data_IF_245780862576
#
_entry.id   IF_245780862576
#
_cell.length_a   1.000
_cell.length_b   1.000
_cell.length_c   1.000
_cell.angle_alpha   90.00
_cell.angle_beta   90.00
_cell.angle_gamma   90.00
#
_symmetry.space_group_name_H-M   'P 1'
#
loop_
_entity.id
_entity.type
_entity.pdbx_description
1 polymer ?
#
# COMPACT_ATOMS: atom_id res chain seq x y z
N UNK A 1 4.38 -27.10 -0.03
CA UNK A 1 3.89 -26.18 1.31
C UNK A 1 2.95 -27.23 2.24
N UNK A 2 3.85 -26.65 3.31
CA UNK A 2 3.46 -27.86 4.94
C UNK A 2 1.87 -28.07 4.97
N UNK A 3 1.04 -29.02 5.17
CA UNK A 3 -0.33 -29.14 5.43
C UNK A 3 -1.00 -28.25 6.48
N UNK A 4 0.03 -27.72 7.51
CA UNK A 4 -0.28 -26.72 8.60
C UNK A 4 -0.72 -25.46 8.13
N UNK A 5 0.21 -25.40 7.12
CA UNK A 5 0.08 -23.76 6.70
C UNK A 5 -1.96 -23.10 5.98
N UNK A 6 -2.18 -24.50 5.68
CA UNK A 6 -3.54 -23.82 5.21
C UNK A 6 -4.36 -24.25 5.84
N UNK A 7 -4.14 -24.42 7.43
CA UNK A 7 -5.52 -23.89 8.45
C UNK A 7 -5.35 -22.97 8.91
N UNK A 8 -4.83 -21.55 8.49
CA UNK A 8 -4.64 -20.35 9.10
C UNK A 8 -5.33 -19.99 8.39
N UNK A 9 -6.84 -19.00 8.85
CA UNK A 9 -7.47 -18.12 8.08
C UNK A 9 -6.74 -17.01 7.50
N UNK A 10 -7.78 -16.28 7.05
CA UNK A 10 -7.55 -14.68 6.40
C UNK A 10 -8.16 -13.49 6.80
N UNK A 11 -8.13 -12.43 7.33
CA UNK A 11 -8.87 -11.52 7.52
C UNK A 11 -8.98 -10.04 6.66
N UNK A 12 -10.39 -10.15 6.46
CA UNK A 12 -10.57 -8.34 5.59
C UNK A 12 -10.80 -7.65 6.32
N UNK A 13 -10.25 -6.10 6.33
CA UNK A 13 -10.85 -5.26 7.19
C UNK A 13 -11.77 -4.55 6.19
N UNK A 14 -13.23 -4.33 7.21
CA UNK A 14 -14.03 -3.28 6.08
C UNK A 14 -15.44 -2.89 7.19
N UNK A 15 -15.69 -1.49 6.98
CA UNK A 15 -17.14 -1.24 7.70
C UNK A 15 -17.74 -0.30 6.71
N UNK A 16 -18.88 -0.18 6.56
CA UNK A 16 -19.37 0.74 5.29
C UNK A 16 -19.21 2.07 5.75
N UNK A 17 -19.43 2.37 7.16
CA UNK A 17 -19.44 3.44 8.19
C UNK A 17 -17.78 4.55 7.62
N UNK A 18 -16.76 4.13 7.30
CA UNK A 18 -15.39 4.00 6.95
C UNK A 18 -15.71 4.17 5.55
N UNK A 19 -16.38 3.10 4.57
CA UNK A 19 -16.11 3.35 3.16
C UNK A 19 -17.09 4.29 2.54
N UNK A 20 -17.99 4.89 3.35
CA UNK A 20 -18.42 5.93 3.01
C UNK A 20 -18.68 7.45 3.36
N UNK A 21 -17.09 7.48 4.30
CA UNK A 21 -17.01 8.72 4.88
C UNK A 21 -17.24 9.63 3.67
N UNK A 22 -16.84 10.93 3.42
CA UNK A 22 -17.45 11.44 2.48
C UNK A 22 -16.05 12.78 2.62
N UNK A 23 -14.97 12.47 2.09
CA UNK A 23 -13.95 13.94 1.84
C UNK A 23 -14.03 15.10 0.83
N UNK A 24 -15.56 14.76 0.05
CA UNK A 24 -15.97 16.01 -0.79
C UNK A 24 -16.14 15.51 -2.05
N UNK A 25 -16.73 15.97 -2.94
CA UNK A 25 -16.86 15.32 -3.83
C UNK A 25 -15.92 15.47 -5.41
N UNK A 26 -15.07 16.96 -4.83
CA UNK A 26 -13.88 17.02 -5.52
C UNK A 26 -12.57 16.47 -5.12
N UNK A 27 -12.60 16.03 -4.18
CA UNK A 27 -11.18 15.62 -3.74
C UNK A 27 -11.16 14.03 -4.34
N UNK A 28 -9.96 13.52 -4.94
CA UNK A 28 -9.46 12.37 -5.30
C UNK A 28 -9.52 11.11 -4.72
N UNK A 29 -9.42 11.14 -3.46
CA UNK A 29 -9.61 10.09 -2.27
C UNK A 29 -10.99 9.49 -1.89
N UNK A 30 -10.85 8.66 -2.59
CA UNK A 30 -12.46 8.00 -2.48
C UNK A 30 -12.74 6.96 -1.68
N UNK A 31 -13.07 6.86 -0.07
CA UNK A 31 -12.88 5.29 0.51
C UNK A 31 -14.04 4.59 0.09
N UNK A 32 -15.16 4.74 -1.20
CA UNK A 32 -16.05 3.86 -1.40
C UNK A 32 -15.14 2.84 -2.21
N UNK A 33 -14.11 3.46 -3.02
CA UNK A 33 -13.39 2.40 -3.35
C UNK A 33 -13.18 0.79 -2.69
N UNK A 34 -13.01 1.07 -1.57
CA UNK A 34 -12.66 -0.39 -0.57
C UNK A 34 -14.53 -0.40 -0.34
N UNK A 35 -15.98 -0.21 -0.59
CA UNK A 35 -17.29 -0.61 -0.39
C UNK A 35 -16.97 -1.96 -2.20
N UNK A 36 -16.45 -0.69 -3.63
CA UNK A 36 -16.58 -1.84 -4.32
C UNK A 36 -15.46 -2.80 -4.04
N UNK A 37 -14.54 -2.69 -4.18
CA UNK A 37 -13.97 -3.87 -3.72
C UNK A 37 -14.56 -5.00 -2.79
N UNK A 38 -15.25 -5.13 -1.81
CA UNK A 38 -15.58 -5.63 -1.34
C UNK A 38 -17.18 -6.22 -1.80
N UNK A 39 -17.59 -5.51 -2.23
CA UNK A 39 -18.74 -5.78 -3.55
C UNK A 39 -18.04 -7.03 -4.69
N UNK A 40 -16.94 -6.77 -5.25
CA UNK A 40 -17.00 -7.24 -5.92
C UNK A 40 -15.77 -9.04 -5.46
N UNK A 41 -15.38 -8.47 -4.57
CA UNK A 41 -14.98 -10.39 -4.06
C UNK A 41 -16.24 -11.33 -3.27
N UNK A 42 -17.18 -10.45 -3.30
CA UNK A 42 -18.37 -11.73 -2.77
C UNK A 42 -18.97 -11.95 -4.41
N UNK A 43 -18.93 -11.08 -4.95
CA UNK A 43 -19.90 -11.66 -6.49
C UNK A 43 -18.84 -12.76 -7.51
N UNK A 44 -17.45 -12.41 -6.62
CA UNK A 44 -16.66 -13.38 -7.97
C UNK A 44 -15.98 -14.10 -6.89
N UNK A 45 -16.96 -14.33 -5.51
CA UNK A 45 -17.12 -15.82 -4.83
C UNK A 45 -15.14 -15.97 -4.15
N UNK A 46 -14.84 -14.86 -3.80
CA UNK A 46 -13.69 -15.02 -3.13
C UNK A 46 -13.77 -14.43 -1.96
N UNK A 47 -14.26 -14.14 -1.44
CA UNK A 47 -14.92 -13.54 0.03
C UNK A 47 -15.85 -15.07 0.36
N UNK A 48 -16.39 -15.75 0.61
CA UNK A 48 -17.52 -16.52 0.67
C UNK A 48 -16.79 -18.14 1.10
N UNK A 49 -15.86 -17.94 2.17
CA UNK A 49 -15.26 -18.83 2.46
C UNK A 49 -14.89 -19.17 3.96
N UNK A 50 -15.04 -20.57 4.59
CA UNK A 50 -15.07 -20.15 6.01
C UNK A 50 -13.82 -20.12 6.95
N UNK A 51 -12.72 -19.93 6.52
CA UNK A 51 -11.35 -19.32 6.71
C UNK A 51 -11.55 -18.16 6.68
N UNK A 52 -12.38 -17.10 6.29
CA UNK A 52 -12.06 -15.85 5.82
C UNK A 52 -12.43 -15.31 7.02
N UNK A 53 -12.50 -14.63 7.83
CA UNK A 53 -13.15 -13.16 8.53
C UNK A 53 -13.11 -11.79 8.29
N UNK A 54 -14.67 -11.27 8.27
CA UNK A 54 -14.84 -9.92 8.39
C UNK A 54 -14.21 -9.33 9.23
N UNK A 55 -13.21 -8.26 9.56
CA UNK A 55 -13.03 -7.67 10.90
C UNK A 55 -13.44 -6.02 10.66
N UNK A 56 -14.67 -5.90 11.42
CA UNK A 56 -14.92 -4.67 11.88
C UNK A 56 -14.12 -3.49 12.63
N UNK A 57 -13.55 -2.59 11.98
CA UNK A 57 -12.07 -2.23 12.15
C UNK A 57 -13.01 -0.56 13.22
N UNK A 58 -12.29 -1.49 15.30
CA UNK A 58 -12.57 -0.64 16.07
C UNK A 58 -11.38 0.96 16.24
N UNK A 59 -11.89 1.61 16.60
CA UNK A 59 -11.30 2.74 17.15
C UNK A 59 -9.76 2.67 17.81
N UNK A 60 -8.69 2.80 17.27
CA UNK A 60 -6.94 2.58 17.91
C UNK A 60 -7.18 3.55 18.90
N UNK A 61 -6.57 3.29 20.47
CA UNK A 61 -5.70 3.73 21.12
C UNK A 61 -5.24 4.75 21.10
N UNK A 62 -5.36 6.46 21.71
CA UNK A 62 -5.26 7.38 21.05
C UNK A 62 -3.77 7.25 21.69
N UNK A 63 -3.11 6.44 23.05
CA UNK A 63 -1.52 6.16 23.23
C UNK A 63 -1.18 5.92 21.93
N UNK A 64 -1.04 4.92 20.98
CA UNK A 64 -0.55 4.41 19.89
C UNK A 64 -0.25 5.15 18.59
N UNK A 65 -0.79 6.60 18.93
CA UNK A 65 -0.32 7.63 18.04
C UNK A 65 0.95 8.58 18.19
N UNK A 66 1.13 7.95 19.91
CA UNK A 66 2.48 8.77 19.90
C UNK A 66 3.51 7.45 19.62
N UNK A 67 3.45 6.73 19.25
CA UNK A 67 4.71 5.57 18.97
C UNK A 67 5.24 6.58 17.64
N UNK A 68 4.60 7.71 16.99
CA UNK A 68 4.72 8.28 15.64
C UNK A 68 4.73 9.67 15.77
N UNK A 69 3.84 9.93 15.77
CA UNK A 69 3.23 11.42 15.74
C UNK A 69 3.51 12.07 16.77
N UNK A 70 3.58 13.31 16.28
CA UNK A 70 3.47 14.49 17.23
C UNK A 70 2.27 14.93 18.61
N UNK A 71 2.62 15.11 19.56
CA UNK A 71 1.50 15.29 20.58
C UNK A 71 0.51 16.93 20.09
N UNK A 72 1.77 17.41 19.62
CA UNK A 72 0.87 19.07 19.26
C UNK A 72 0.43 18.80 17.58
N UNK A 73 0.70 17.78 17.23
CA UNK A 73 0.49 17.54 15.89
C UNK A 73 -1.50 16.93 16.20
N UNK A 74 -1.32 15.95 16.71
CA UNK A 74 -2.88 15.06 17.18
C UNK A 74 -4.04 16.13 17.92
N UNK A 75 -3.16 16.56 18.68
CA UNK A 75 -4.38 17.46 19.13
C UNK A 75 -4.53 18.50 18.32
N UNK A 76 -3.98 19.16 17.24
CA UNK A 76 -4.41 19.91 16.57
C UNK A 76 -5.06 19.28 15.26
N UNK A 77 -4.92 18.24 14.77
CA UNK A 77 -6.10 17.22 13.98
C UNK A 77 -7.15 16.93 14.56
N UNK A 78 -7.12 17.26 16.34
CA UNK A 78 -8.56 16.53 16.35
C UNK A 78 -9.13 17.47 16.74
N UNK A 79 -8.95 18.91 17.44
CA UNK A 79 -9.31 20.40 17.30
C UNK A 79 -9.98 20.45 15.62
N UNK A 80 -9.33 19.95 14.76
CA UNK A 80 -9.79 20.55 13.39
C UNK A 80 -10.96 19.50 13.16
N UNK A 81 -11.15 18.17 13.06
CA UNK A 81 -11.80 17.52 13.11
C UNK A 81 -12.95 17.52 13.99
N UNK A 82 -13.18 18.58 14.92
CA UNK A 82 -13.98 18.64 15.69
C UNK A 82 -15.16 20.27 15.21
N UNK A 83 -14.35 20.43 14.35
CA UNK A 83 -14.84 22.01 13.66
C UNK A 83 -14.36 23.52 14.24
N UNK A 84 -13.46 23.30 15.02
CA UNK A 84 -12.44 24.17 15.30
C UNK A 84 -12.24 25.35 14.22
N UNK A 85 -12.39 26.59 14.86
CA UNK A 85 -11.76 27.33 13.63
C UNK A 85 -10.60 27.13 13.23
N UNK A 86 -10.11 27.44 11.38
CA UNK A 86 -9.19 27.07 10.89
C UNK A 86 -7.86 28.24 11.91
N UNK A 87 -6.42 27.39 12.10
CA UNK A 87 -5.42 28.73 12.26
C UNK A 87 -4.24 28.23 11.41
N UNK A 88 -3.10 28.76 11.58
CA UNK A 88 -2.07 28.96 11.07
C UNK A 88 -1.37 27.87 11.30
N UNK A 89 -1.01 27.49 12.97
CA UNK A 89 -0.58 26.15 13.27
C UNK A 89 -0.80 25.04 12.45
N UNK A 90 -2.25 24.94 12.14
CA UNK A 90 -2.81 23.91 11.51
C UNK A 90 -2.45 23.81 10.20
N UNK A 91 -2.25 25.05 9.15
CA UNK A 91 -1.61 24.88 7.88
C UNK A 91 -0.46 24.53 8.26
N UNK A 92 0.52 25.04 9.02
CA UNK A 92 2.23 24.31 9.33
C UNK A 92 2.18 22.75 9.42
N UNK A 93 1.17 22.66 9.78
CA UNK A 93 1.09 21.22 9.86
C UNK A 93 0.38 20.20 9.13
N UNK A 94 0.34 20.75 7.77
CA UNK A 94 -0.23 20.39 6.48
C UNK A 94 -2.01 19.85 7.01
N UNK A 95 -2.88 20.57 7.69
CA UNK A 95 -4.45 20.32 8.19
C UNK A 95 -4.91 22.10 7.40
N UNK A 96 -6.12 21.49 6.35
CA UNK A 96 -6.46 22.67 5.51
C UNK A 96 -5.65 22.75 4.49
N UNK A 97 -4.74 22.14 3.76
CA UNK A 97 -4.60 22.07 2.76
C UNK A 97 -5.73 21.56 1.43
N UNK A 98 -5.85 22.01 -0.07
CA UNK A 98 -6.31 21.18 -0.62
C UNK A 98 -6.04 19.67 -0.92
N UNK A 99 -4.97 19.03 -0.16
CA UNK A 99 -5.11 17.64 -0.21
C UNK A 99 -5.52 16.83 1.15
N UNK A 100 -5.28 17.96 2.22
CA UNK A 100 -5.86 17.34 3.55
C UNK A 100 -6.59 18.70 4.08
N UNK A 101 -7.82 18.33 3.49
CA UNK A 101 -8.60 19.10 3.91
C UNK A 101 -9.30 19.48 5.42
N UNK A 102 -9.89 20.56 6.57
CA UNK A 102 -10.28 20.18 7.29
C UNK A 102 -12.00 19.18 7.54
N UNK A 103 -12.36 18.32 7.73
CA UNK A 103 -13.21 17.67 7.43
C UNK A 103 -13.52 17.15 8.88
N UNK A 104 -15.11 17.32 9.07
CA UNK A 104 -15.46 16.71 10.09
C UNK A 104 -15.54 15.52 10.63
N UNK A 105 -15.04 14.75 11.62
CA UNK A 105 -14.75 13.65 12.19
C UNK A 105 -13.73 12.67 11.47
N UNK A 106 -12.77 13.18 10.70
CA UNK A 106 -11.83 12.53 10.57
C UNK A 106 -10.88 12.46 11.20
N UNK A 107 -10.53 12.18 12.67
CA UNK A 107 -9.70 11.85 13.59
C UNK A 107 -10.04 10.98 13.65
N UNK A 108 -11.66 10.59 14.08
CA UNK A 108 -12.30 9.38 14.69
C UNK A 108 -12.04 8.38 13.11
N UNK A 109 -12.36 8.91 12.14
CA UNK A 109 -12.19 8.23 11.12
C UNK A 109 -11.08 7.16 10.76
N UNK A 110 -10.13 7.95 11.03
CA UNK A 110 -8.33 7.67 10.70
C UNK A 110 -8.29 7.00 12.03
N UNK A 111 -8.84 7.22 13.52
CA UNK A 111 -8.02 6.33 14.44
C UNK A 111 -9.13 4.70 14.20
N UNK A 112 -9.71 4.74 13.50
CA UNK A 112 -10.68 3.76 13.09
C UNK A 112 -9.98 2.75 12.34
N UNK A 113 -9.44 3.39 11.05
CA UNK A 113 -8.37 2.68 9.61
C UNK A 113 -7.27 2.12 10.74
N UNK A 114 -6.37 3.32 11.23
CA UNK A 114 -5.59 3.12 12.17
C UNK A 114 -5.94 1.55 12.92
N UNK A 115 -6.93 1.51 13.77
CA UNK A 115 -7.33 0.07 14.55
C UNK A 115 -7.64 -0.74 13.55
N UNK A 116 -8.08 -1.21 12.65
CA UNK A 116 -8.16 -1.75 11.71
C UNK A 116 -6.65 -2.71 11.01
N UNK A 117 -5.68 -1.83 10.68
CA UNK A 117 -4.27 -2.00 10.37
C UNK A 117 -3.59 -2.25 11.36
N UNK A 118 -3.89 -1.97 13.00
CA UNK A 118 -3.22 -2.66 13.86
C UNK A 118 -3.83 -3.91 14.42
N UNK A 119 -5.32 -4.14 14.74
CA UNK A 119 -5.57 -5.46 14.77
C UNK A 119 -5.47 -6.32 13.71
N UNK A 120 -5.28 -6.21 12.50
CA UNK A 120 -4.79 -6.74 11.14
C UNK A 120 -3.94 -7.93 11.55
N UNK A 121 -2.55 -6.58 11.72
CA UNK A 121 -1.06 -6.97 12.02
C UNK A 121 -0.88 -7.91 13.08
N UNK A 122 -1.58 -7.90 14.28
CA UNK A 122 -1.65 -8.63 15.57
C UNK A 122 -2.24 -9.46 15.40
N UNK A 123 -3.07 -9.87 14.31
CA UNK A 123 -4.28 -11.31 13.99
C UNK A 123 -2.99 -11.96 13.20
N UNK A 124 -2.37 -11.35 12.30
CA UNK A 124 -1.32 -12.11 11.78
C UNK A 124 -0.24 -12.85 12.39
N UNK A 125 0.24 -11.72 13.00
CA UNK A 125 1.98 -12.04 13.91
C UNK A 125 1.56 -13.30 15.28
N UNK A 126 0.35 -13.61 15.86
CA UNK A 126 -0.41 -14.24 16.85
C UNK A 126 -0.48 -15.73 16.04
N UNK A 127 -0.24 -15.52 14.67
CA UNK A 127 -0.99 -16.70 14.00
C UNK A 127 -2.80 -16.88 13.96
N UNK A 128 -3.46 -16.12 13.85
CA UNK A 128 -4.62 -16.41 14.06
C UNK A 128 -5.24 -16.04 12.68
N UNK A 129 -4.63 -15.51 11.66
CA UNK A 129 -4.86 -15.44 10.88
C UNK A 129 -3.51 -15.72 9.75
N UNK A 130 -3.46 -16.16 8.18
CA UNK A 130 -2.06 -16.30 7.61
C UNK A 130 -1.72 -14.91 6.88
N UNK A 131 -2.79 -14.10 6.17
CA UNK A 131 -2.47 -13.11 6.15
C UNK A 131 -4.27 -11.94 6.24
N UNK A 132 -3.75 -11.20 6.28
CA UNK A 132 -4.93 -9.39 6.14
C UNK A 132 -4.94 -7.92 5.45
N UNK A 133 -5.84 -7.85 4.93
CA UNK A 133 -5.95 -7.23 4.30
C UNK A 133 -7.06 -5.99 4.37
N UNK A 134 -6.49 -4.54 4.69
CA UNK A 134 -7.33 -3.19 5.04
C UNK A 134 -7.09 -2.43 3.77
N UNK A 135 -7.95 -2.57 2.79
CA UNK A 135 -8.28 -1.72 2.08
C UNK A 135 -8.17 -0.08 2.18
N UNK A 136 -8.72 0.18 3.34
CA UNK A 136 -8.46 1.56 3.63
C UNK A 136 -7.53 2.14 4.62
N UNK A 137 -6.37 1.43 4.68
CA UNK A 137 -5.05 1.61 5.53
C UNK A 137 -4.05 1.79 4.34
N UNK A 138 -3.05 2.05 4.47
CA UNK A 138 -1.98 2.78 3.50
C UNK A 138 -1.87 4.20 3.67
N UNK A 139 -1.74 4.96 4.24
CA UNK A 139 -1.43 6.43 4.86
C UNK A 139 -0.04 6.89 4.69
N UNK A 140 0.98 6.18 4.18
CA UNK A 140 2.28 6.57 3.93
C UNK A 140 2.87 7.68 4.02
N UNK A 141 2.37 8.68 3.21
CA UNK A 141 2.46 10.00 3.39
C UNK A 141 2.76 10.73 4.35
N UNK A 142 1.94 10.82 5.15
CA UNK A 142 1.24 11.11 6.71
C UNK A 142 2.99 11.21 7.21
N UNK A 143 3.50 12.58 7.90
CA UNK A 143 5.07 12.59 8.64
C UNK A 143 4.28 12.56 10.28
N UNK A 144 5.80 12.44 10.96
CA UNK A 144 5.95 12.59 12.50
C UNK A 144 4.71 13.65 12.85
N UNK A 145 5.09 15.09 12.43
CA UNK A 145 4.61 16.43 12.41
C UNK A 145 3.51 16.73 11.68
N UNK A 146 2.77 16.15 10.53
CA UNK A 146 2.03 17.12 9.64
C UNK A 146 1.53 15.96 9.10
N UNK A 147 -0.07 16.33 8.30
CA UNK A 147 -0.55 15.61 7.64
C UNK A 147 0.04 16.40 5.91
N UNK A 148 -0.12 14.62 4.81
CA UNK A 148 0.55 15.04 3.78
C UNK A 148 -0.03 14.13 2.80
N UNK A 149 -0.37 14.47 1.57
CA UNK A 149 -0.56 13.67 0.45
C UNK A 149 -1.85 12.60 0.85
N UNK A 150 -3.05 13.67 1.15
CA UNK A 150 -4.76 12.88 1.66
C UNK A 150 -4.07 12.17 3.11
N UNK A 151 -3.26 11.92 3.47
CA UNK A 151 -2.73 11.01 4.87
C UNK A 151 -2.77 12.07 6.17
N UNK A 152 -3.37 11.76 6.72
CA UNK A 152 -3.54 12.62 7.89
C UNK A 152 -2.91 11.59 9.33
N UNK A 153 -3.09 10.44 9.57
CA UNK A 153 -2.62 9.36 10.63
C UNK A 153 -1.65 8.14 9.64
N UNK A 154 -0.17 7.90 9.70
CA UNK A 154 0.43 7.07 9.39
C UNK A 154 0.16 5.41 10.27
N UNK A 155 -1.16 4.71 9.85
CA UNK A 155 -1.05 4.00 10.30
C UNK A 155 -0.44 2.15 10.02
N UNK A 156 0.40 2.43 8.92
CA UNK A 156 1.45 1.90 8.36
C UNK A 156 2.88 1.33 9.73
N UNK A 157 3.20 2.83 9.91
CA UNK A 157 4.20 3.06 11.22
C UNK A 157 3.62 2.77 12.28
N UNK A 158 2.35 3.40 13.07
CA UNK A 158 2.10 2.77 14.31
C UNK A 158 1.44 1.39 14.33
N UNK A 159 1.07 0.77 13.31
CA UNK A 159 1.17 -1.11 13.44
C UNK A 159 2.67 -1.35 13.17
N UNK A 160 3.15 -1.53 12.98
CA UNK A 160 4.71 -1.68 12.86
C UNK A 160 5.24 -1.53 13.71
N UNK A 161 5.78 -0.27 14.61
CA UNK A 161 5.93 0.18 16.20
C UNK A 161 5.38 -0.32 16.88
N UNK A 162 3.89 -0.75 16.86
CA UNK A 162 3.30 -1.55 17.76
C UNK A 162 3.75 -2.80 17.62
N UNK A 163 3.70 -3.78 16.62
CA UNK A 163 4.51 -5.16 16.33
C UNK A 163 5.83 -5.29 16.82
N UNK A 164 6.76 -4.35 16.67
CA UNK A 164 7.96 -4.19 17.12
C UNK A 164 8.45 -3.97 18.49
N UNK A 165 7.34 -3.10 18.82
CA UNK A 165 7.12 -3.66 20.73
C UNK A 165 6.51 -4.72 21.34
N UNK A 166 5.74 -5.09 20.83
CA UNK A 166 5.23 -6.41 20.91
C UNK A 166 5.36 -8.18 20.90
N UNK A 167 6.66 -8.08 20.00
CA UNK A 167 7.08 -9.35 19.28
C UNK A 167 8.82 -8.61 18.92
N UNK A 168 9.24 -8.72 20.01
CA UNK A 168 10.60 -8.38 20.29
C UNK A 168 11.52 -9.04 19.19
N UNK A 169 12.61 -8.56 18.35
CA UNK A 169 13.15 -9.77 17.95
C UNK A 169 12.41 -9.85 15.83
N UNK A 170 11.57 -9.62 15.89
CA UNK A 170 11.12 -10.22 14.64
C UNK A 170 11.34 -9.33 13.38
N UNK A 171 11.73 -9.43 12.27
CA UNK A 171 12.33 -8.73 11.06
C UNK A 171 10.88 -8.42 10.21
N UNK A 172 10.54 -7.37 9.81
CA UNK A 172 9.25 -6.99 8.86
C UNK A 172 10.09 -6.20 7.52
N UNK A 173 9.48 -6.65 6.81
CA UNK A 173 9.85 -6.49 5.46
C UNK A 173 8.55 -5.18 5.19
N UNK A 174 8.65 -4.06 4.27
CA UNK A 174 7.35 -3.05 4.02
C UNK A 174 7.99 -3.05 2.76
N UNK A 175 7.17 -3.48 1.87
CA UNK A 175 6.93 -3.36 0.06
C UNK A 175 6.31 -2.08 -0.36
N UNK A 176 6.17 -1.52 -0.72
CA UNK A 176 5.34 -0.43 -1.34
C UNK A 176 5.48 -0.33 -3.09
N UNK A 177 4.55 -0.52 -3.93
CA UNK A 177 4.37 -0.43 -4.78
C UNK A 177 3.10 0.18 -5.34
N UNK A 178 2.88 1.38 -4.19
CA UNK A 178 2.00 2.58 -4.64
C UNK A 178 2.73 3.43 -5.75
N UNK A 179 2.65 4.24 -6.88
CA UNK A 179 3.39 5.23 -7.90
C UNK A 179 3.77 6.22 -6.90
N UNK A 180 3.24 6.56 -5.43
CA UNK A 180 4.42 7.65 -4.99
C UNK A 180 5.09 7.18 -4.17
N UNK A 181 6.12 7.80 -3.93
CA UNK A 181 6.86 7.22 -2.87
C UNK A 181 6.46 7.36 -1.31
N UNK A 182 6.93 6.19 -0.47
CA UNK A 182 6.58 6.26 0.85
C UNK A 182 7.17 7.08 1.76
N UNK A 183 6.86 8.30 1.76
CA UNK A 183 8.34 9.51 2.43
C UNK A 183 8.11 9.14 4.01
N UNK A 184 6.87 9.09 4.53
CA UNK A 184 6.35 9.14 6.35
C UNK A 184 6.87 7.72 6.42
N UNK A 185 6.76 6.85 5.72
CA UNK A 185 7.29 4.93 6.31
C UNK A 185 8.90 5.08 6.15
N UNK A 186 9.46 5.67 4.93
CA UNK A 186 10.87 5.96 4.47
C UNK A 186 11.30 6.29 6.40
N UNK A 187 10.90 7.93 6.24
CA UNK A 187 11.68 8.74 7.63
C UNK A 187 11.07 7.80 9.04
N UNK A 188 10.33 7.23 9.17
CA UNK A 188 10.61 6.60 10.39
C UNK A 188 11.24 5.08 10.69
N UNK A 189 11.64 4.54 9.65
CA UNK A 189 12.65 3.65 9.99
C UNK A 189 13.84 3.51 9.12
N UNK A 190 14.30 4.80 9.06
CA UNK A 190 15.45 4.98 7.95
C UNK A 190 16.97 4.81 8.34
N UNK A 191 16.89 4.79 9.91
CA UNK A 191 18.10 4.13 10.58
C UNK A 191 17.19 2.52 11.44
N UNK A 192 16.53 2.23 10.95
CA UNK A 192 16.16 0.78 11.81
C UNK A 192 16.21 -0.52 10.98
N UNK A 193 17.14 -1.30 11.19
CA UNK A 193 17.54 -2.58 10.73
C UNK A 193 16.87 -3.46 10.68
N UNK A 194 15.33 -3.01 11.66
CA UNK A 194 14.67 -4.53 12.15
C UNK A 194 13.38 -4.11 11.22
N UNK A 195 13.17 -3.22 10.03
CA UNK A 195 12.39 -3.06 9.32
C UNK A 195 13.10 -2.69 7.20
N UNK A 196 12.98 -3.15 6.75
CA UNK A 196 13.57 -3.43 5.54
C UNK A 196 12.56 -2.76 4.62
N UNK A 197 12.92 -1.37 3.91
CA UNK A 197 12.11 -0.70 3.65
C UNK A 197 12.05 -0.93 1.89
N UNK A 198 11.30 -1.38 1.11
CA UNK A 198 11.40 -1.25 0.02
C UNK A 198 10.12 -0.31 -0.82
N UNK A 199 10.64 0.40 -1.72
CA UNK A 199 9.18 0.98 -2.38
C UNK A 199 9.80 1.49 -3.69
N UNK A 200 8.78 1.12 -5.27
CA UNK A 200 8.61 0.99 -6.42
C UNK A 200 7.62 2.58 -6.42
N UNK A 201 8.26 3.27 -6.98
CA UNK A 201 7.11 4.54 -7.22
C UNK A 201 7.65 5.24 -8.58
N UNK A 202 7.28 6.05 -8.93
CA UNK A 202 7.21 7.18 -10.31
C UNK A 202 7.96 8.23 -9.85
N UNK A 203 8.83 8.28 -9.94
CA UNK A 203 10.17 9.12 -10.00
C UNK A 203 9.88 10.78 -9.42
N UNK A 204 10.66 10.78 -8.48
CA UNK A 204 10.43 12.24 -7.51
C UNK A 204 10.63 13.49 -8.11
N UNK A 205 11.46 13.20 -9.63
CA UNK A 205 11.63 14.55 -10.65
C UNK A 205 10.37 14.52 -11.22
N UNK A 206 8.97 14.01 -11.06
CA UNK A 206 8.08 13.88 -12.33
C UNK A 206 6.76 13.84 -11.34
N UNK A 207 6.89 13.67 -10.12
CA UNK A 207 5.66 13.10 -9.16
C UNK A 207 5.85 13.35 -7.52
N UNK A 208 4.83 14.09 -7.33
CA UNK A 208 4.71 14.23 -5.95
C UNK A 208 5.06 12.89 -5.07
N UNK A 209 6.02 12.56 -3.89
CA UNK A 209 6.61 13.54 -3.03
C UNK A 209 7.79 14.47 -3.32
N UNK A 210 8.15 14.07 -4.50
CA UNK A 210 9.49 14.77 -4.62
C UNK A 210 11.01 14.13 -4.44
N UNK A 211 10.65 13.30 -3.82
CA UNK A 211 11.85 12.74 -2.83
C UNK A 211 11.94 10.92 -3.38
N UNK A 212 12.54 9.78 -2.65
CA UNK A 212 12.68 8.43 -2.97
C UNK A 212 13.66 8.37 -4.05
N UNK A 213 14.93 8.77 -3.85
CA UNK A 213 16.01 8.86 -4.47
C UNK A 213 16.80 7.49 -4.67
N UNK A 214 17.16 6.45 -5.36
CA UNK A 214 17.77 5.01 -5.65
C UNK A 214 18.81 5.01 -4.31
N UNK A 215 19.86 6.36 -4.42
CA UNK A 215 21.01 6.81 -3.31
C UNK A 215 20.33 6.79 -2.04
N UNK A 216 19.29 6.87 -1.30
CA UNK A 216 18.23 6.75 -0.10
C UNK A 216 18.64 5.14 0.06
N UNK A 217 19.59 5.15 0.72
CA UNK A 217 20.16 3.56 1.01
C UNK A 217 19.52 3.35 2.69
N UNK A 218 19.46 4.56 3.69
CA UNK A 218 19.02 4.73 4.74
C UNK A 218 20.38 5.11 5.63
N UNK A 219 20.61 5.28 7.29
CA UNK A 219 21.28 5.99 7.81
C UNK A 219 21.81 4.74 9.26
N UNK A 220 22.84 4.90 9.84
CA UNK A 220 23.18 4.46 11.09
C UNK A 220 23.50 3.43 10.77
N UNK A 221 22.56 2.42 12.18
CA UNK A 221 22.05 0.79 11.33
C UNK A 221 21.17 0.34 10.66
N UNK A 222 20.28 1.10 10.02
CA UNK A 222 19.66 1.32 9.17
C UNK A 222 20.23 1.30 7.92
N UNK A 223 21.68 1.53 7.68
CA UNK A 223 22.34 1.57 6.39
C UNK A 223 22.45 0.36 5.48
N UNK A 224 21.27 0.31 4.19
CA UNK A 224 21.60 -0.75 3.40
C UNK A 224 19.90 -1.00 3.73
N UNK A 225 19.08 -1.42 4.88
CA UNK A 225 17.62 -1.52 4.85
C UNK A 225 16.60 -0.23 3.93
N UNK A 226 16.97 0.69 3.29
CA UNK A 226 16.28 1.54 2.95
C UNK A 226 16.63 0.91 0.83
N UNK A 227 15.82 0.63 0.52
CA UNK A 227 15.72 1.07 -1.41
C UNK A 227 14.30 1.49 -1.89
N UNK A 228 15.13 2.48 -2.57
CA UNK A 228 13.98 3.15 -3.87
C UNK A 228 14.43 2.46 -5.41
N UNK A 229 13.46 2.46 -5.74
CA UNK A 229 13.31 2.01 -7.17
C UNK A 229 12.36 3.28 -7.91
N UNK A 230 12.78 4.39 -7.86
CA UNK A 230 12.14 5.14 -8.86
C UNK A 230 12.03 4.92 -10.38
N UNK A 231 10.42 5.03 -10.88
CA UNK A 231 10.25 4.56 -12.15
C UNK A 231 10.13 5.93 -12.87
N UNK A 232 10.64 5.69 -14.34
CA UNK A 232 10.36 7.25 -15.27
C UNK A 232 8.81 6.92 -15.90
N UNK A 233 7.98 8.08 -16.08
CA UNK A 233 6.90 8.08 -16.64
C UNK A 233 6.40 6.74 -18.19
N UNK A 234 5.78 6.16 -17.92
CA UNK A 234 5.16 5.08 -19.48
C UNK A 234 5.95 3.89 -18.76
N UNK A 235 6.64 3.57 -18.00
CA UNK A 235 6.97 1.80 -17.36
C UNK A 235 5.53 1.56 -17.50
N UNK A 236 5.66 0.27 -18.51
CA UNK A 236 4.54 -0.85 -18.16
C UNK A 236 5.04 -1.88 -17.41
N UNK A 237 4.61 -3.20 -17.66
CA UNK A 237 4.52 -4.24 -17.16
C UNK A 237 5.45 -5.12 -17.17
N UNK A 238 6.19 -4.80 -18.39
CA UNK A 238 7.25 -5.23 -18.44
C UNK A 238 8.70 -4.66 -17.92
N UNK A 239 8.78 -3.29 -18.36
CA UNK A 239 10.22 -2.55 -17.20
C UNK A 239 9.64 -2.65 -15.58
N UNK A 240 8.54 -2.88 -14.60
CA UNK A 240 7.96 -2.63 -13.56
C UNK A 240 8.55 -3.77 -13.24
N UNK A 241 8.17 -5.30 -14.26
CA UNK A 241 8.69 -6.48 -13.50
C UNK A 241 10.03 -6.69 -13.71
N UNK A 242 10.51 -6.05 -15.02
CA UNK A 242 12.18 -6.20 -14.77
C UNK A 242 12.50 -5.52 -13.46
N UNK A 243 12.46 -4.50 -13.05
CA UNK A 243 13.23 -3.62 -12.08
C UNK A 243 13.01 -4.37 -10.68
N UNK A 244 11.79 -4.73 -10.46
CA UNK A 244 10.98 -5.63 -8.89
C UNK A 244 11.67 -6.86 -9.32
N UNK A 245 11.91 -7.67 -9.93
CA UNK A 245 12.55 -9.13 -10.36
C UNK A 245 14.06 -8.98 -9.83
N UNK A 246 14.60 -8.09 -9.83
CA UNK A 246 16.19 -7.85 -10.45
C UNK A 246 16.32 -7.68 -8.71
N UNK A 247 15.92 -6.72 -8.05
CA UNK A 247 16.24 -6.31 -6.48
C UNK A 247 15.29 -6.68 -5.43
N UNK A 248 14.18 -6.54 -5.66
CA UNK A 248 13.37 -7.14 -4.27
C UNK A 248 13.55 -8.43 -3.96
N UNK A 249 13.01 -9.84 -4.59
CA UNK A 249 13.23 -10.84 -4.51
C UNK A 249 14.43 -11.34 -3.64
N UNK A 250 15.20 -11.11 -3.95
CA UNK A 250 16.86 -11.55 -3.72
C UNK A 250 17.13 -11.16 -2.67
N UNK A 251 16.74 -9.67 -2.14
CA UNK A 251 17.48 -9.04 -1.07
C UNK A 251 16.13 -9.49 -0.07
N UNK A 252 14.77 -9.57 -0.44
CA UNK A 252 13.95 -10.35 0.31
C UNK A 252 14.42 -11.67 0.93
N UNK A 253 14.63 -12.62 0.43
CA UNK A 253 14.81 -13.99 0.44
C UNK A 253 16.19 -13.90 1.76
N UNK A 254 16.63 -13.06 0.76
CA UNK A 254 18.22 -13.06 2.17
C UNK A 254 18.12 -12.37 3.69
N UNK A 255 16.79 -11.07 3.59
CA UNK A 255 16.72 -10.99 4.70
C UNK A 255 15.98 -12.23 5.61
N UNK A 256 14.99 -12.61 4.96
CA UNK A 256 13.92 -13.68 5.21
C UNK A 256 13.25 -13.20 6.44
N UNK A 257 12.28 -12.16 5.79
CA UNK A 257 11.07 -11.48 6.72
C UNK A 257 10.41 -12.48 7.67
N UNK A 258 10.09 -12.39 8.95
CA UNK A 258 9.03 -13.03 9.67
C UNK A 258 7.45 -12.48 9.61
N UNK A 259 7.58 -11.09 8.67
CA UNK A 259 6.41 -10.83 8.53
C UNK A 259 6.73 -9.64 7.05
N UNK A 260 5.43 -9.76 5.91
CA UNK A 260 5.84 -8.21 5.11
C UNK A 260 4.30 -7.46 5.26
N UNK A 261 4.69 -6.50 5.61
CA UNK A 261 3.74 -5.33 5.45
C UNK A 261 3.71 -4.57 3.89
N UNK A 262 3.22 -5.04 3.16
CA UNK A 262 2.88 -4.42 2.09
C UNK A 262 1.45 -3.65 1.21
N UNK A 263 1.77 -2.26 1.17
CA UNK A 263 1.49 -1.13 0.12
C UNK A 263 1.06 -1.38 -0.87
N UNK A 264 -0.17 -1.35 -1.23
CA UNK A 264 -1.04 -2.13 -2.47
C UNK A 264 -1.36 -0.97 -3.27
N UNK A 265 -0.88 -0.08 -3.60
CA UNK A 265 -1.62 1.27 -4.39
C UNK A 265 -1.56 1.08 -5.72
N UNK A 266 -2.85 0.88 -6.24
CA UNK A 266 -3.59 0.72 -7.22
C UNK A 266 -3.39 1.79 -8.59
N UNK A 267 -2.35 2.85 -8.03
CA UNK A 267 -2.34 4.06 -9.06
C UNK A 267 -1.37 4.12 -10.06
N UNK A 268 -0.40 3.09 -9.82
CA UNK A 268 0.83 2.58 -10.92
C UNK A 268 -0.32 2.26 -12.23
N UNK A 269 -1.50 1.85 -11.91
CA UNK A 269 -2.39 1.39 -13.37
C UNK A 269 -2.62 2.15 -14.21
N UNK A 270 -2.16 1.84 -15.35
CA UNK A 270 -2.84 2.53 -16.63
C UNK A 270 -4.01 3.39 -16.51
N UNK A 271 -3.98 4.76 -16.98
CA UNK A 271 -5.66 5.60 -16.87
C UNK A 271 -5.61 6.23 -15.27
N UNK A 272 -4.48 5.98 -14.25
CA UNK A 272 -4.91 6.86 -12.69
C UNK A 272 -4.66 8.36 -13.26
N UNK A 273 -5.53 9.17 -12.83
CA UNK A 273 -5.93 10.11 -12.76
C UNK A 273 -4.48 10.75 -12.92
N UNK A 274 -3.97 10.56 -11.52
CA UNK A 274 -2.68 11.08 -10.76
C UNK A 274 -1.23 11.23 -11.18
N UNK A 275 -1.09 9.80 -11.83
CA UNK A 275 0.22 9.05 -12.03
C UNK A 275 0.23 9.00 -13.53
N UNK A 276 1.91 8.99 -14.19
CA UNK A 276 1.93 8.15 -15.33
C UNK A 276 2.28 7.34 -15.90
N UNK A 277 2.41 6.42 -14.64
CA UNK A 277 2.42 4.82 -14.82
C UNK A 277 1.71 4.26 -16.18
N UNK A 278 2.33 2.82 -16.60
CA UNK A 278 1.39 2.28 -17.44
C UNK A 278 1.12 0.80 -17.28
N UNK A 279 1.36 0.40 -15.91
CA UNK A 279 0.66 -0.99 -15.57
C UNK A 279 -0.65 -1.82 -16.08
N UNK A 280 -1.00 -2.58 -16.44
CA UNK A 280 -2.06 -3.82 -16.22
C UNK A 280 -2.42 -3.82 -14.88
N UNK A 281 -3.07 -4.54 -14.31
CA UNK A 281 -3.18 -5.37 -13.24
C UNK A 281 -2.70 -6.73 -13.06
N UNK A 282 -2.53 -7.19 -14.40
CA UNK A 282 -1.80 -8.43 -14.86
C UNK A 282 0.18 -8.32 -14.04
N UNK A 283 0.84 -7.39 -14.93
CA UNK A 283 1.54 -6.85 -14.05
C UNK A 283 1.90 -6.67 -12.64
N UNK A 284 1.00 -6.09 -11.99
CA UNK A 284 0.98 -5.22 -10.78
C UNK A 284 0.40 -7.05 -9.83
N UNK A 285 -0.51 -7.94 -10.39
CA UNK A 285 -0.69 -8.87 -9.60
C UNK A 285 0.84 -10.07 -9.79
N UNK A 286 1.63 -10.32 -11.29
CA UNK A 286 2.73 -10.67 -10.68
C UNK A 286 3.36 -10.49 -9.63
N UNK A 287 3.73 -9.47 -9.46
CA UNK A 287 4.43 -9.20 -8.29
C UNK A 287 3.76 -9.30 -7.05
N UNK A 288 2.78 -8.84 -6.57
CA UNK A 288 1.95 -9.76 -4.99
C UNK A 288 2.11 -11.06 -5.07
N UNK A 289 1.77 -11.80 -6.13
CA UNK A 289 1.92 -13.31 -6.12
C UNK A 289 3.39 -13.83 -5.97
N UNK A 290 4.55 -13.04 -6.60
CA UNK A 290 5.85 -13.27 -5.88
C UNK A 290 5.96 -12.29 -4.09
N UNK A 291 5.80 -11.80 -4.49
CA UNK A 291 5.28 -11.31 -2.62
C UNK A 291 4.98 -12.40 -1.70
N UNK A 292 4.09 -13.28 -2.05
CA UNK A 292 3.12 -14.27 -1.28
C UNK A 292 3.75 -15.80 -1.28
N UNK A 293 4.89 -15.95 -2.67
CA UNK A 293 5.96 -16.49 -2.48
C UNK A 293 6.33 -16.28 -1.46
N UNK A 294 7.31 -15.14 -1.38
CA UNK A 294 8.65 -14.83 -0.45
C UNK A 294 8.33 -15.33 0.80
N UNK A 295 7.31 -14.82 1.44
CA UNK A 295 6.82 -14.85 2.67
C UNK A 295 5.18 -14.54 2.34
N UNK A 296 4.56 -15.68 3.09
CA UNK A 296 2.80 -15.75 2.94
C UNK A 296 2.42 -15.08 4.40
N UNK A 297 3.08 -14.65 5.53
CA UNK A 297 2.51 -13.77 6.47
C UNK A 297 2.51 -12.54 6.13
N UNK A 298 1.74 -12.22 5.41
CA UNK A 298 0.87 -10.90 4.93
C UNK A 298 -0.06 -9.95 5.32
N UNK A 299 0.32 -8.80 6.13
CA UNK A 299 -0.23 -7.43 5.88
C UNK A 299 -0.60 -6.55 4.61
N UNK A 300 -1.51 -7.14 4.12
CA UNK A 300 -1.73 -5.80 2.51
C UNK A 300 -2.63 -4.79 3.09
N UNK A 301 -2.47 -3.54 2.31
CA UNK A 301 -2.93 -2.19 2.71
C UNK A 301 -3.21 -1.84 1.57
N UNK A 302 -4.38 -0.69 1.26
CA UNK A 302 -4.73 -0.13 0.25
C UNK A 302 -3.97 0.59 -0.34
N UNK A 303 -3.64 1.64 0.16
CA UNK A 303 -2.86 2.83 -0.45
C UNK A 303 -3.27 3.51 -1.70
N UNK A 304 -2.93 4.38 -2.70
CA UNK A 304 -3.34 5.17 -3.65
C UNK A 304 -4.21 4.37 -4.65
N UNK A 305 -4.97 4.76 -5.91
CA UNK A 305 -5.91 4.05 -6.63
C UNK A 305 -7.21 5.15 -6.60
N UNK A 306 -6.68 5.82 -7.88
CA UNK A 306 -8.20 7.36 -7.88
C UNK A 306 -9.26 7.11 -9.16
N UNK A 307 -8.72 5.67 -9.84
CA UNK A 307 -9.83 5.29 -10.37
C UNK A 307 -10.51 4.45 -9.79
N UNK A 308 -11.82 4.36 -9.53
CA UNK A 308 -12.36 3.54 -8.52
C UNK A 308 -12.57 2.26 -8.99
N UNK A 309 -13.08 1.78 -10.03
CA UNK A 309 -13.37 0.53 -10.77
C UNK A 309 -11.92 0.07 -10.67
N UNK A 310 -10.97 0.67 -11.54
CA UNK A 310 -9.75 -0.25 -11.80
C UNK A 310 -8.98 -0.95 -10.55
N UNK A 311 -8.81 0.09 -9.71
CA UNK A 311 -8.53 0.06 -8.10
C UNK A 311 -9.83 -1.27 -7.55
N UNK A 312 -10.99 -1.11 -7.89
CA UNK A 312 -11.53 -2.35 -7.20
C UNK A 312 -11.43 -3.64 -7.78
N UNK A 313 -10.89 -3.20 -9.08
CA UNK A 313 -11.12 -4.72 -9.72
C UNK A 313 -9.61 -5.66 -9.31
N UNK A 314 -8.62 -4.44 -9.42
CA UNK A 314 -6.65 -5.02 -9.14
C UNK A 314 -7.00 -5.30 -7.73
N UNK A 315 -7.65 -4.70 -6.92
CA UNK A 315 -7.61 -5.37 -4.99
C UNK A 315 -8.16 -6.29 -5.07
N UNK A 316 -9.62 -6.89 -5.55
CA UNK A 316 -10.06 -8.09 -5.78
C UNK A 316 -9.23 -9.20 -6.29
N UNK A 317 -8.54 -8.79 -7.13
CA UNK A 317 -7.38 -10.11 -7.71
C UNK A 317 -6.30 -10.19 -6.50
N UNK A 318 -5.43 -8.85 -6.05
CA UNK A 318 -5.23 -9.43 -4.84
C UNK A 318 -5.39 -9.89 -3.53
N UNK A 319 -6.61 -10.12 -3.17
CA UNK A 319 -7.05 -10.61 -2.34
C UNK A 319 -7.09 -12.13 -2.69
N UNK A 320 -7.68 -12.41 -3.88
CA UNK A 320 -8.41 -13.44 -4.79
C UNK A 320 -6.36 -14.32 -4.41
N UNK A 321 -5.58 -13.65 -4.53
CA UNK A 321 -4.24 -13.68 -4.69
C UNK A 321 -3.73 -14.58 -3.49
N UNK A 322 -3.70 -13.38 -2.24
CA UNK A 322 -3.48 -13.57 -0.98
C UNK A 322 -4.32 -14.75 -0.15
N UNK A 323 -5.16 -15.41 -1.04
CA UNK A 323 -6.17 -16.52 -0.60
C UNK A 323 -6.08 -17.94 -1.47
N UNK A 324 -4.93 -17.81 -2.55
CA UNK A 324 -4.80 -18.86 -3.37
C UNK A 324 -5.87 -18.99 -3.81
N UNK A 325 -7.00 -18.39 -4.13
CA UNK A 325 -8.11 -18.17 -5.34
C UNK A 325 -8.24 -18.02 -6.46
N UNK A 326 -8.92 -18.69 -7.25
CA UNK A 326 -8.97 -18.21 -8.41
C UNK A 326 -10.93 -17.57 -8.76
N UNK A 327 -10.58 -15.94 -9.16
CA UNK A 327 -12.26 -15.85 -9.14
C UNK A 327 -12.57 -16.96 -10.53
N UNK A 328 -14.01 -16.59 -9.98
CA UNK A 328 -15.11 -17.09 -10.65
C UNK A 328 -15.54 -16.35 -11.80
N UNK A 329 -15.03 -16.58 -13.07
CA UNK A 329 -14.98 -15.63 -14.39
C UNK A 329 -16.48 -16.12 -15.16
N UNK A 330 -16.96 -17.03 -14.50
CA UNK A 330 -18.26 -17.47 -15.50
C UNK A 330 -19.12 -16.42 -15.59
N UNK A 331 -19.27 -15.78 -15.10
CA UNK A 331 -20.48 -14.65 -14.95
C UNK A 331 -19.92 -13.09 -15.04
N UNK A 332 -18.53 -13.00 -15.57
CA UNK A 332 -17.76 -11.88 -15.43
C UNK A 332 -18.65 -11.20 -16.31
N UNK A 333 -18.74 -11.59 -17.74
CA UNK A 333 -19.64 -10.27 -18.47
C UNK A 333 -20.90 -9.90 -18.16
N UNK A 334 -21.38 -10.77 -17.54
CA UNK A 334 -22.88 -10.25 -16.82
C UNK A 334 -23.16 -9.39 -15.77
N UNK A 335 -22.11 -9.61 -14.65
CA UNK A 335 -21.90 -9.35 -13.68
C UNK A 335 -21.48 -7.50 -13.90
N UNK A 336 -20.03 -7.20 -14.85
CA UNK A 336 -19.40 -6.30 -14.96
C UNK A 336 -20.13 -5.03 -15.61
N UNK A 337 -21.26 -5.38 -17.09
CA UNK A 337 -22.27 -4.85 -17.36
C UNK A 337 -23.90 -4.25 -16.23
N UNK A 338 -24.01 -5.03 -14.90
CA UNK A 338 -24.52 -4.67 -14.60
C UNK A 338 -24.21 -3.79 -13.23
N UNK A 339 -22.90 -3.90 -12.88
CA UNK A 339 -22.17 -3.06 -11.71
C UNK A 339 -21.81 -1.74 -12.49
N UNK A 340 -21.15 -1.47 -13.53
CA UNK A 340 -20.55 -0.83 -14.21
C UNK A 340 -21.12 0.28 -15.14
N UNK A 341 -21.51 -0.14 -15.93
CA UNK A 341 -22.72 0.41 -17.19
C UNK A 341 -22.26 0.00 -18.03
N UNK A 342 -22.64 0.44 -19.19
CA UNK A 342 -22.48 -0.30 -20.89
C UNK A 342 -20.90 0.49 -21.25
N UNK A 343 -20.30 1.38 -19.85
CA UNK A 343 -19.16 1.89 -20.90
C UNK A 343 -17.99 1.27 -20.28
N UNK A 344 -17.71 0.65 -19.43
CA UNK A 344 -16.86 -0.29 -19.08
C UNK A 344 -16.24 -1.50 -20.20
N UNK A 345 -15.29 -2.08 -19.84
CA UNK A 345 -14.87 -2.64 -20.26
C UNK A 345 -15.49 -4.49 -19.87
N UNK A 346 -16.62 -5.06 -20.36
CA UNK A 346 -17.35 -5.77 -20.01
C UNK A 346 -16.93 -7.49 -20.41
N UNK A 347 -16.68 -7.95 -18.67
CA UNK A 347 -16.21 -9.05 -18.76
C UNK A 347 -15.08 -9.95 -18.24
N UNK A 348 -13.77 -9.39 -17.18
CA UNK A 348 -12.96 -9.92 -17.06
C UNK A 348 -12.57 -8.81 -16.07
N UNK A 349 -12.32 -9.52 -14.32
CA UNK A 349 -11.15 -8.59 -13.80
C UNK A 349 -9.92 -8.45 -14.01
N UNK A 350 -9.53 -9.08 -15.00
CA UNK A 350 -8.23 -8.62 -15.81
C UNK A 350 -8.30 -7.55 -16.83
N UNK A 351 -7.24 -7.19 -16.94
CA UNK A 351 -6.85 -6.07 -17.93
C UNK A 351 -6.63 -6.86 -19.07
N UNK A 352 -6.67 -5.85 -20.16
CA UNK A 352 -6.15 -6.27 -21.84
C UNK A 352 -4.91 -6.19 -21.72
N UNK A 353 -3.66 -7.11 -21.85
CA UNK A 353 -2.11 -7.05 -21.75
C UNK A 353 -2.32 -5.56 -22.40
N UNK A 354 -1.03 -4.86 -22.13
CA UNK A 354 -0.73 -3.53 -22.30
C UNK A 354 0.69 -3.49 -22.95
N UNK A 355 1.11 -2.82 -24.08
CA UNK A 355 2.66 -3.19 -24.54
C UNK A 355 2.74 -1.64 -24.84
N UNK A 356 3.38 -0.77 -24.06
CA UNK A 356 3.94 0.62 -24.40
C UNK A 356 4.99 0.09 -25.38
N UNK A 357 5.42 1.13 -26.16
CA UNK A 357 6.14 1.00 -27.62
C UNK A 357 6.57 2.36 -27.42
N UNK A 358 7.99 2.84 -28.19
CA UNK A 358 8.53 4.30 -28.59
C UNK A 358 9.48 4.42 -27.59
N UNK A 359 9.97 6.08 -27.83
CA UNK A 359 10.70 6.54 -27.29
C UNK A 359 10.55 6.52 -25.73
N UNK A 360 9.33 6.62 -24.69
CA UNK A 360 8.73 6.96 -23.70
C UNK A 360 9.45 5.43 -23.21
N UNK A 361 9.16 4.43 -23.56
CA UNK A 361 9.72 3.32 -23.46
C UNK A 361 11.20 2.86 -22.95
N UNK A 362 11.71 3.24 -23.73
CA UNK A 362 13.38 2.83 -24.38
C UNK A 362 13.77 3.58 -23.60
N UNK A 363 13.10 5.33 -22.89
CA UNK A 363 13.61 5.51 -21.96
C UNK A 363 13.29 4.88 -20.63
N UNK A 364 12.43 4.75 -20.24
CA UNK A 364 11.69 3.70 -18.85
C UNK A 364 12.48 2.42 -18.96
N UNK A 365 13.14 1.80 -19.65
CA UNK A 365 13.79 0.41 -19.74
C UNK A 365 15.51 0.72 -19.48
N UNK A 366 15.84 1.80 -20.05
CA UNK A 366 17.83 2.54 -19.72
C UNK A 366 17.64 2.84 -18.83
N UNK A 367 16.35 3.38 -17.78
CA UNK A 367 16.40 4.23 -16.67
C UNK A 367 16.60 3.10 -15.31
N UNK A 368 15.71 2.25 -15.76
CA UNK A 368 15.48 1.10 -14.83
C UNK A 368 16.73 0.31 -14.82
N UNK A 369 16.90 0.11 -15.79
CA UNK A 369 18.40 -0.97 -15.70
C UNK A 369 19.32 -0.05 -15.38
N UNK A 370 19.76 1.13 -15.03
CA UNK A 370 20.40 2.03 -14.36
C UNK A 370 20.56 1.96 -13.44
N UNK A 371 19.17 2.15 -12.46
CA UNK A 371 18.93 1.66 -11.26
C UNK A 371 19.33 0.51 -10.57
N UNK A 372 18.91 -0.21 -11.35
CA UNK A 372 19.32 -1.59 -11.01
C UNK A 372 20.53 -1.79 -10.71
N UNK A 373 21.33 -1.30 -12.13
CA UNK A 373 23.04 -1.81 -11.81
C UNK A 373 23.22 -1.16 -10.80
N UNK A 374 23.12 0.31 -10.15
CA UNK A 374 23.17 1.25 -9.42
C UNK A 374 22.79 0.35 -7.91
N UNK A 375 21.53 -0.58 -7.93
CA UNK A 375 21.49 -0.95 -6.51
C UNK A 375 22.38 -2.55 -6.31
N UNK A 376 22.38 -3.41 -7.25
CA UNK A 376 23.10 -4.38 -7.02
C UNK A 376 24.85 -3.75 -6.58
N UNK A 377 25.18 -2.71 -7.12
CA UNK A 377 26.28 -2.30 -6.71
C UNK A 377 26.53 -1.64 -5.48
N UNK A 378 25.92 -0.83 -5.62
CA UNK A 378 26.13 -0.48 -3.98
C UNK A 378 24.99 -0.93 -2.67
N UNK A 379 24.29 -1.43 -2.89
CA UNK A 379 23.12 -1.98 -1.92
C UNK A 379 23.37 -3.82 -1.34
N UNK A 380 23.46 -4.05 -2.78
CA UNK A 380 23.81 -5.76 -2.42
C UNK A 380 24.84 -5.96 -1.65
N UNK A 381 25.70 -5.81 -1.77
CA UNK A 381 27.31 -6.00 -1.03
C UNK A 381 27.18 -5.72 0.38
N UNK A 382 26.24 -4.88 0.69
CA UNK A 382 25.77 -4.68 2.30
C UNK A 382 24.87 -5.63 3.18
N UNK A 383 24.35 -6.38 2.07
CA UNK A 383 23.70 -7.77 2.79
C UNK A 383 24.30 -8.99 2.27
N UNK A 384 25.72 -8.98 1.79
CA UNK A 384 26.30 -10.48 0.88
C UNK A 384 26.13 -10.89 -0.02
N UNK A 385 25.21 -10.11 -0.94
CA UNK A 385 24.77 -10.56 -2.32
C UNK A 385 25.43 -10.33 -2.90
N UNK A 386 26.11 -11.14 -4.09
CA UNK A 386 26.67 -10.62 -5.26
C UNK A 386 25.69 -10.10 -6.13
N UNK A 387 26.47 -9.50 -7.62
CA UNK A 387 25.89 -8.58 -8.59
C UNK A 387 25.40 -9.99 -9.54
#
# INVERSE_FOLDING_TARGET
MNNDVQKLGSVFVYSDELAWFDFGADHYFKPERAAKTYELCNRYGVMNHEWMKLLNPERADESLLTLFHENEYIRLLEKASKGSEFSLDMLEHGIGTPDNPILPGIFDWSLKVTGGTVAAINRVLKGEALCAFNPLGGFHHARKGSAEGFCYINDIVIAIKDALRKFPGIKIAYIDIDAHHGNGVQDAFYNDPRVFFFCMHETGKNLYPWSGNENDLGEGDGMGYTINIPLEPGTDDEVFSYAFNEIIPPMLRNFSPDLIVAELGADMLISDPLTHLKLTNNGYLRAVKKIIEICPRILALGGGGYDLFRTARCWTLAWAALNNLEPIDEYAGLVGGMMFGPEMEVGSLFDNPYINTGEAKDKAMLEAKRIVEYLKKEAFPMHGLQN
#
